data_IF_555400179459
#
_entry.id   IF_555400179459
#
_cell.length_a   1.000
_cell.length_b   1.000
_cell.length_c   1.000
_cell.angle_alpha   90.00
_cell.angle_beta   90.00
_cell.angle_gamma   90.00
#
_symmetry.space_group_name_H-M   'P 1'
#
loop_
_entity.id
_entity.type
_entity.pdbx_description
1 polymer ?
#
# COMPACT_ATOMS: atom_id res chain seq x y z
N UNK A 1 -7.40 -15.88 -12.34
CA UNK A 1 -8.01 -14.17 -11.42
C UNK A 1 -7.38 -12.76 -12.60
N UNK A 2 -7.99 -12.02 -12.80
CA UNK A 2 -8.15 -11.31 -13.67
C UNK A 2 -6.58 -10.32 -13.30
N UNK A 3 -5.47 -10.69 -13.47
CA UNK A 3 -4.35 -9.43 -13.04
C UNK A 3 -4.54 -8.06 -13.54
N UNK A 4 -5.74 -7.47 -14.07
CA UNK A 4 -5.70 -6.40 -14.70
C UNK A 4 -7.14 -5.56 -13.94
N UNK A 5 -7.34 -5.66 -13.27
CA UNK A 5 -8.38 -5.00 -12.08
C UNK A 5 -8.11 -3.59 -11.68
N UNK A 6 -8.80 -2.72 -11.89
CA UNK A 6 -8.17 -1.20 -11.47
C UNK A 6 -9.47 -1.12 -10.06
N UNK A 7 -9.00 -0.47 -9.59
CA UNK A 7 -9.59 0.05 -8.02
C UNK A 7 -9.76 1.49 -8.04
N UNK A 8 -10.73 2.43 -7.59
CA UNK A 8 -11.25 3.57 -6.93
C UNK A 8 -11.27 4.13 -6.26
N UNK A 9 -10.37 4.66 -5.65
CA UNK A 9 -10.67 5.57 -3.94
C UNK A 9 -11.64 6.32 -3.55
N UNK A 10 -13.12 5.90 -3.22
CA UNK A 10 -14.07 6.50 -2.70
C UNK A 10 -14.34 7.08 -4.32
N UNK A 11 -14.49 8.52 -4.07
CA UNK A 11 -14.81 9.28 -5.31
C UNK A 11 -13.81 9.44 -5.72
N UNK A 12 -12.50 9.39 -5.99
CA UNK A 12 -11.55 9.95 -7.20
C UNK A 12 -12.10 9.41 -8.55
N UNK A 13 -11.55 10.42 -9.34
CA UNK A 13 -11.29 9.97 -10.63
C UNK A 13 -10.44 8.81 -11.13
N UNK A 14 -8.84 8.99 -9.75
CA UNK A 14 -8.52 7.93 -10.86
C UNK A 14 -8.47 6.57 -10.54
N UNK A 15 -8.36 5.54 -11.09
CA UNK A 15 -7.93 4.24 -10.57
C UNK A 15 -6.92 3.62 -10.58
N UNK A 16 -6.35 2.66 -10.15
CA UNK A 16 -5.17 2.05 -9.63
C UNK A 16 -4.91 0.44 -9.56
N UNK A 17 -3.87 0.03 -9.86
CA UNK A 17 -4.12 -1.47 -10.18
C UNK A 17 -3.49 -1.92 -8.63
N UNK A 18 -4.24 -2.94 -8.05
CA UNK A 18 -3.88 -3.79 -6.84
C UNK A 18 -2.86 -4.38 -7.39
N UNK A 19 -1.46 -4.68 -6.64
CA UNK A 19 -0.16 -4.87 -7.12
C UNK A 19 -0.71 -6.41 -5.39
N UNK A 20 -0.76 -7.67 -5.74
CA UNK A 20 -0.70 -8.45 -4.42
C UNK A 20 0.99 -8.97 -4.84
N UNK A 21 1.54 -8.73 -5.52
CA UNK A 21 3.21 -9.03 -5.74
C UNK A 21 3.73 -8.68 -4.41
N UNK A 22 3.53 -7.44 -3.88
CA UNK A 22 3.90 -7.09 -2.67
C UNK A 22 3.21 -7.56 -1.18
N UNK A 23 2.81 -8.86 -1.43
CA UNK A 23 1.95 -8.97 -0.30
C UNK A 23 3.03 -9.82 0.42
N UNK A 24 2.91 -9.69 1.46
CA UNK A 24 4.11 -9.74 3.37
C UNK A 24 5.34 -9.13 2.99
N UNK A 25 5.25 -7.85 2.15
CA UNK A 25 6.60 -6.90 2.29
C UNK A 25 6.36 -6.43 3.48
N UNK A 26 7.15 -5.52 4.38
CA UNK A 26 6.81 -4.10 4.98
C UNK A 26 8.28 -3.28 5.04
N UNK A 27 7.54 -2.05 5.31
CA UNK A 27 8.92 -0.95 5.18
C UNK A 27 9.87 -1.18 5.99
N UNK A 28 11.44 -1.20 5.33
CA UNK A 28 12.57 -0.91 5.95
C UNK A 28 12.66 -0.25 6.86
N UNK A 29 13.11 -0.97 8.17
CA UNK A 29 13.00 -0.41 9.46
C UNK A 29 11.43 -0.48 10.75
N UNK A 30 10.47 -0.73 9.91
CA UNK A 30 8.72 -0.81 10.34
C UNK A 30 8.52 -2.34 10.57
N UNK A 31 8.39 -2.73 11.89
CA UNK A 31 8.76 -4.07 12.04
C UNK A 31 7.48 -4.40 12.94
N UNK A 32 6.66 -3.11 13.55
CA UNK A 32 5.56 -2.89 14.14
C UNK A 32 4.91 -1.87 13.87
N UNK A 33 3.77 -1.86 14.88
CA UNK A 33 2.12 -0.83 14.49
C UNK A 33 3.07 0.58 14.91
N UNK A 34 3.97 0.46 16.50
CA UNK A 34 4.17 1.76 16.92
C UNK A 34 5.01 2.23 15.73
N UNK A 35 5.69 1.57 14.72
CA UNK A 35 6.60 2.16 13.59
C UNK A 35 5.46 2.77 12.36
N UNK A 36 4.38 2.46 12.34
CA UNK A 36 3.50 2.24 11.25
C UNK A 36 2.70 4.15 11.88
N UNK A 37 2.41 4.58 12.77
CA UNK A 37 1.96 5.65 13.57
C UNK A 37 3.06 6.36 13.28
N UNK A 38 4.54 6.53 13.26
CA UNK A 38 5.29 7.47 13.18
C UNK A 38 4.99 7.92 11.72
N UNK A 39 4.84 6.98 10.89
CA UNK A 39 4.55 7.10 9.46
C UNK A 39 3.42 8.10 9.16
N UNK A 40 2.20 7.29 10.02
CA UNK A 40 0.97 8.16 9.42
C UNK A 40 0.63 9.59 10.35
N UNK A 41 1.29 9.63 11.77
CA UNK A 41 1.32 10.91 12.47
C UNK A 41 2.02 11.89 12.20
N UNK A 42 3.16 11.78 11.13
CA UNK A 42 4.26 12.84 10.93
C UNK A 42 3.88 13.24 9.63
N UNK A 43 2.80 12.63 9.03
CA UNK A 43 2.55 12.91 7.03
C UNK A 43 4.14 12.99 6.76
N UNK A 44 4.76 11.84 6.69
CA UNK A 44 6.09 11.84 5.78
C UNK A 44 5.88 11.30 4.44
N UNK A 45 4.89 11.21 4.06
CA UNK A 45 4.62 11.13 2.02
C UNK A 45 3.99 12.73 2.02
N UNK A 46 4.75 12.78 0.68
CA UNK A 46 5.52 11.69 -0.33
C UNK A 46 6.65 10.92 -0.17
N UNK A 47 7.33 10.11 -0.01
CA UNK A 47 8.24 9.86 -0.04
C UNK A 47 9.07 8.66 -0.40
N UNK A 48 10.20 8.38 -0.77
CA UNK A 48 10.89 6.96 -0.83
C UNK A 48 11.32 6.35 0.36
N UNK A 49 10.92 5.16 0.34
CA UNK A 49 11.45 4.14 1.04
C UNK A 49 11.72 3.02 0.46
N UNK A 50 12.22 1.77 1.14
CA UNK A 50 12.52 0.11 0.83
C UNK A 50 11.54 -1.12 1.56
N UNK A 51 11.12 -1.76 0.96
CA UNK A 51 9.88 -2.50 1.39
C UNK A 51 11.29 -3.70 0.88
N UNK A 52 10.87 -4.69 2.21
CA UNK A 52 11.35 -5.77 2.75
C UNK A 52 10.75 -7.48 2.84
N UNK A 53 11.34 -8.12 2.42
CA UNK A 53 10.71 -9.40 2.76
C UNK A 53 12.14 -10.53 2.77
N UNK A 54 11.95 -11.14 4.16
CA UNK A 54 13.05 -11.89 3.75
C UNK A 54 14.26 -10.99 3.38
N UNK A 55 15.13 -11.61 2.38
CA UNK A 55 16.67 -10.75 1.41
C UNK A 55 16.08 -9.64 0.79
N UNK A 56 14.95 -10.26 0.62
CA UNK A 56 14.52 -9.46 -1.01
C UNK A 56 14.20 -7.56 -0.49
N UNK A 57 14.46 -7.09 -0.93
CA UNK A 57 14.89 -5.05 -1.04
C UNK A 57 14.56 -4.38 -2.23
N UNK A 58 13.19 -3.75 -2.23
CA UNK A 58 12.64 -3.06 -3.39
C UNK A 58 12.30 -1.34 -2.63
N UNK A 59 12.97 -0.59 -4.49
CA UNK A 59 12.62 1.10 -3.86
C UNK A 59 11.11 1.14 -4.52
N UNK A 60 11.14 2.06 -3.55
CA UNK A 60 9.39 2.78 -4.28
C UNK A 60 8.99 3.92 -3.73
N UNK A 61 8.31 4.72 -4.07
CA UNK A 61 7.99 6.31 -3.92
C UNK A 61 6.71 6.30 -3.79
N UNK A 62 6.21 6.19 -1.91
CA UNK A 62 5.16 6.28 -1.03
C UNK A 62 4.55 7.59 -1.69
N UNK A 63 3.43 7.70 -2.09
CA UNK A 63 2.71 8.70 -2.29
C UNK A 63 1.69 8.86 -0.99
N UNK A 64 0.50 8.18 -0.48
CA UNK A 64 -0.27 8.23 0.23
C UNK A 64 -0.36 6.59 0.91
N UNK A 65 -0.75 6.98 2.27
CA UNK A 65 -1.36 5.90 2.74
C UNK A 65 -3.18 5.90 2.61
N UNK A 66 -3.54 4.86 2.68
CA UNK A 66 -5.05 4.38 2.77
C UNK A 66 -4.97 3.63 3.95
N UNK A 67 -6.32 3.98 4.75
CA UNK A 67 -6.56 2.90 6.09
C UNK A 67 -7.99 2.79 5.67
N UNK A 68 -8.42 1.32 5.77
CA UNK A 68 -9.51 0.69 5.15
C UNK A 68 -10.93 1.26 5.68
N UNK A 69 -10.61 1.59 6.99
CA UNK A 69 -11.89 2.46 7.28
C UNK A 69 -12.43 3.94 7.40
N UNK A 70 -11.14 4.60 6.98
CA UNK A 70 -11.05 6.04 6.37
C UNK A 70 -11.38 6.16 5.09
N UNK A 71 -11.01 5.36 3.77
CA UNK A 71 -11.75 5.94 2.55
C UNK A 71 -11.57 4.22 2.20
N UNK A 72 -13.31 3.91 1.59
CA UNK A 72 -14.25 2.86 1.40
C UNK A 72 -13.22 2.48 -0.39
N UNK A 73 -12.97 1.21 -0.70
CA UNK A 73 -12.74 1.19 -2.07
C UNK A 73 -13.60 -0.48 -2.04
N UNK A 74 -13.97 -0.21 -3.94
CA UNK A 74 -14.37 -1.58 -3.62
C UNK A 74 -14.50 -3.24 -3.89
N UNK A 75 -13.27 -3.25 -3.78
CA UNK A 75 -12.37 -4.48 -3.53
C UNK A 75 -12.53 -4.93 -2.09
N UNK A 76 -12.98 -3.83 -0.86
CA UNK A 76 -12.95 -4.33 0.19
C UNK A 76 -14.24 -5.49 0.83
N UNK A 77 -15.05 -5.44 -0.27
CA UNK A 77 -16.03 -6.87 0.16
C UNK A 77 -15.38 -7.85 -0.68
N UNK A 78 -14.36 -7.86 -1.13
CA UNK A 78 -13.45 -9.27 -1.64
C UNK A 78 -13.33 -10.05 -0.74
N UNK A 79 -13.64 -11.26 -0.67
CA UNK A 79 -12.80 -12.45 0.40
C UNK A 79 -11.10 -12.26 0.94
N UNK A 80 -10.11 -11.73 0.21
CA UNK A 80 -9.17 -11.97 -0.15
C UNK A 80 -8.39 -10.47 0.45
N UNK A 81 -9.52 -9.48 0.76
CA UNK A 81 -9.22 -8.16 1.30
C UNK A 81 -9.97 -8.14 3.05
N UNK A 82 -10.53 -9.08 3.50
CA UNK A 82 -11.04 -9.33 4.71
C UNK A 82 -10.14 -8.40 6.18
N UNK A 83 -8.68 -9.27 5.37
CA UNK A 83 -7.70 -9.12 6.56
C UNK A 83 -6.85 -7.83 6.34
N UNK A 84 -6.72 -7.58 4.96
CA UNK A 84 -6.34 -6.29 5.15
C UNK A 84 -6.96 -4.89 5.76
N UNK A 85 -5.65 -4.70 6.30
CA UNK A 85 -6.24 -2.99 7.30
C UNK A 85 -5.89 -1.39 6.37
N UNK A 86 -4.54 -1.87 6.10
CA UNK A 86 -3.91 -0.93 5.55
C UNK A 86 -3.56 -0.72 4.22
N UNK A 87 -3.28 0.19 2.99
CA UNK A 87 -2.87 0.13 1.96
C UNK A 87 -1.94 1.34 2.04
N UNK A 88 -0.89 1.01 0.76
CA UNK A 88 -0.54 2.68 -0.19
C UNK A 88 -0.67 2.63 -1.37
N UNK A 89 -0.96 3.84 -1.81
CA UNK A 89 -0.73 4.25 -3.29
C UNK A 89 1.06 4.55 -3.26
N UNK A 90 1.71 3.80 -4.19
CA UNK A 90 3.18 4.17 -4.24
C UNK A 90 2.88 3.60 -6.05
N UNK A 91 4.73 4.11 -6.66
CA UNK A 91 5.13 4.22 -7.02
C UNK A 91 6.33 3.44 -7.56
N UNK A 92 7.44 2.71 -8.53
CA UNK A 92 8.23 2.05 -8.37
C UNK A 92 9.14 3.18 -8.13
N UNK A 93 10.55 3.39 -7.47
CA UNK A 93 11.42 4.64 -7.37
C UNK A 93 11.57 5.11 -8.94
N UNK A 94 12.01 3.91 -9.78
CA UNK A 94 12.83 4.33 -11.28
C UNK A 94 11.48 4.86 -12.14
N UNK A 95 9.87 5.17 -12.00
CA UNK A 95 8.97 4.63 -12.62
C UNK A 95 8.23 5.31 -11.83
N UNK A 96 7.88 6.65 -11.71
CA UNK A 96 7.14 7.68 -10.59
C UNK A 96 5.78 7.93 -11.12
N UNK A 97 5.83 7.71 -12.26
CA UNK A 97 4.58 8.11 -13.16
C UNK A 97 3.26 7.16 -13.06
N UNK A 98 3.75 5.36 -12.91
CA UNK A 98 2.81 4.13 -12.69
C UNK A 98 2.47 4.08 -11.04
N UNK A 99 1.19 4.56 -10.68
CA UNK A 99 0.64 4.08 -9.48
C UNK A 99 0.13 3.29 -9.30
N UNK A 100 0.42 2.17 -8.77
CA UNK A 100 -0.49 1.34 -8.21
C UNK A 100 -0.65 0.96 -6.34
N UNK A 101 -1.82 0.69 -6.28
CA UNK A 101 -2.17 0.23 -4.55
C UNK A 101 -1.29 -1.59 -4.39
N UNK A 102 -0.84 -1.31 -3.07
CA UNK A 102 -0.28 -2.37 -2.67
C UNK A 102 -1.05 -2.38 -1.03
N UNK A 103 -1.47 -3.93 -0.68
CA UNK A 103 -1.69 -4.06 0.52
C UNK A 103 -0.35 -3.48 1.53
N UNK A 104 -0.60 -3.24 2.55
CA UNK A 104 0.22 -2.94 3.99
C UNK A 104 -0.28 -3.81 4.63
N UNK A 105 0.71 -4.22 5.32
CA UNK A 105 0.43 -5.45 6.91
C UNK A 105 0.58 -4.76 7.74
N UNK A 106 -0.51 -4.73 8.39
CA UNK A 106 -0.27 -5.28 10.04
C UNK A 106 -1.04 -6.46 10.69
N UNK A 107 -0.93 -7.84 10.86
CA UNK A 107 -1.93 -8.08 11.73
C UNK A 107 -0.83 -9.58 12.03
N UNK A 108 -0.12 -9.77 13.14
CA UNK A 108 -0.37 -10.94 14.26
C UNK A 108 -0.03 -9.57 15.01
#
# INVERSE_FOLDING_TARGET
MNKNKTYRLGNQSKEYRLSEDFLGFVPEGFTNWDSWNDILGEKKYPCDLFLVKGEEKISFFLKTIIIKDAFPMSFFSEERAKDWNMFAICSLAGNKDEEFIIPLFPYE
#
